data_IF_955352595312
#
_entry.id   IF_955352595312
#
_cell.length_a   1.000
_cell.length_b   1.000
_cell.length_c   1.000
_cell.angle_alpha   90.00
_cell.angle_beta   90.00
_cell.angle_gamma   90.00
#
_symmetry.space_group_name_H-M   'P 1'
#
loop_
_entity.id
_entity.type
_entity.pdbx_description
1 polymer ?
#
# COMPACT_ATOMS: atom_id res chain seq x y z
N UNK A 1 5.36 -10.79 -8.63
CA UNK A 1 5.44 -10.31 -7.06
C UNK A 1 4.77 -8.83 -7.41
N UNK A 2 3.95 -8.18 -7.31
CA UNK A 2 2.72 -7.08 -7.30
C UNK A 2 3.70 -5.89 -7.56
N UNK A 3 4.17 -4.57 -8.61
CA UNK A 3 4.64 -3.62 -8.26
C UNK A 3 3.71 -2.68 -7.42
N UNK A 4 5.13 -1.63 -7.34
CA UNK A 4 4.30 -0.71 -6.48
C UNK A 4 2.96 0.50 -7.28
N UNK A 5 3.25 -0.07 -8.70
CA UNK A 5 2.46 0.59 -9.82
C UNK A 5 1.38 0.41 -9.36
N UNK A 6 1.35 -1.56 -9.32
CA UNK A 6 -0.08 -2.09 -9.66
C UNK A 6 -0.80 -2.07 -8.40
N UNK A 7 0.35 -2.42 -7.31
CA UNK A 7 -0.32 -1.93 -5.64
C UNK A 7 -1.54 -0.84 -5.52
N UNK A 8 -0.62 0.61 -6.05
CA UNK A 8 -1.23 1.49 -6.00
C UNK A 8 -2.53 2.07 -6.73
N UNK A 9 -2.41 1.27 -8.22
CA UNK A 9 -3.57 1.86 -9.46
C UNK A 9 -4.50 0.82 -8.64
N UNK A 10 -4.24 -0.73 -8.11
CA UNK A 10 -5.65 -1.11 -7.64
C UNK A 10 -6.34 -0.59 -6.39
N UNK A 11 -5.64 0.09 -5.28
CA UNK A 11 -6.08 0.44 -3.83
C UNK A 11 -6.63 1.49 -4.68
N UNK A 12 -6.00 2.81 -5.43
CA UNK A 12 -6.52 4.05 -5.55
C UNK A 12 -7.77 4.01 -6.61
N UNK A 13 -7.84 2.77 -7.78
CA UNK A 13 -9.53 2.53 -8.12
C UNK A 13 -10.06 1.43 -7.44
N UNK A 14 -9.81 1.10 -6.77
CA UNK A 14 -10.97 0.74 -5.75
C UNK A 14 -11.10 1.50 -4.44
N UNK A 15 -10.81 2.11 -3.80
CA UNK A 15 -10.38 3.21 -3.12
C UNK A 15 -11.90 4.59 -3.86
N UNK A 16 -11.17 4.95 -4.82
CA UNK A 16 -12.34 5.71 -5.25
C UNK A 16 -13.79 4.91 -6.18
N UNK A 17 -13.70 4.08 -6.37
CA UNK A 17 -15.22 3.25 -6.67
C UNK A 17 -15.91 3.22 -5.07
N UNK A 18 -15.36 2.85 -4.38
CA UNK A 18 -16.22 2.97 -2.93
C UNK A 18 -16.36 3.97 -2.29
N UNK A 19 -15.73 5.26 -2.98
CA UNK A 19 -15.86 6.52 -2.25
C UNK A 19 -16.58 6.45 -0.46
N UNK A 20 -15.90 5.79 0.31
CA UNK A 20 -16.04 5.25 1.91
C UNK A 20 -15.29 4.91 2.50
N UNK A 21 -14.93 5.33 3.90
CA UNK A 21 -13.96 4.19 4.61
C UNK A 21 -14.67 3.12 4.91
N UNK A 22 -13.76 1.75 5.11
CA UNK A 22 -14.00 0.66 5.61
C UNK A 22 -13.78 0.89 7.15
N UNK A 23 -14.19 0.79 8.01
CA UNK A 23 -14.54 1.04 9.69
C UNK A 23 -15.32 0.26 10.08
N UNK A 24 -15.29 -0.22 11.55
CA UNK A 24 -16.66 -0.62 12.39
C UNK A 24 -17.22 0.95 13.30
N UNK A 25 -17.92 -0.07 14.33
CA UNK A 25 -18.87 0.72 15.06
C UNK A 25 -18.15 2.07 15.81
N UNK A 26 -16.57 1.97 15.83
CA UNK A 26 -15.60 2.90 16.85
C UNK A 26 -14.86 3.18 15.67
N UNK A 27 -15.06 3.42 14.71
CA UNK A 27 -14.45 4.34 13.39
C UNK A 27 -13.36 3.33 13.38
N UNK A 28 -12.73 2.45 14.28
CA UNK A 28 -11.49 1.54 13.38
C UNK A 28 -11.17 1.02 12.01
N UNK A 29 -10.81 1.56 11.62
CA UNK A 29 -10.39 0.47 10.10
C UNK A 29 -10.61 -0.71 10.21
N UNK A 30 -11.20 -1.54 8.87
CA UNK A 30 -11.40 -2.65 8.93
C UNK A 30 -10.90 -3.10 7.44
N UNK A 31 -9.58 -4.19 7.49
CA UNK A 31 -9.71 -4.89 5.93
C UNK A 31 -10.91 -5.31 5.41
N UNK A 32 -12.03 -5.71 6.10
CA UNK A 32 -13.36 -5.66 5.79
C UNK A 32 -14.63 -5.30 6.68
N UNK A 33 -15.11 -4.08 6.10
CA UNK A 33 -16.24 -3.23 7.00
C UNK A 33 -17.18 -3.41 6.79
N UNK A 34 -18.11 -2.79 7.20
CA UNK A 34 -19.79 -2.74 6.56
C UNK A 34 -20.06 -2.91 4.64
N UNK A 35 -21.62 -3.00 4.95
CA UNK A 35 -21.41 -3.12 3.35
C UNK A 35 -20.42 -3.78 2.21
N UNK A 36 -20.14 -4.34 2.57
CA UNK A 36 -18.94 -5.16 1.72
C UNK A 36 -17.62 -4.19 1.28
N UNK A 37 -17.40 -2.96 2.07
CA UNK A 37 -16.53 -1.99 2.10
C UNK A 37 -15.36 -2.89 2.66
N UNK A 38 -13.97 -2.32 1.95
CA UNK A 38 -12.81 -2.75 2.46
C UNK A 38 -11.67 -1.27 2.77
N UNK A 39 -11.00 -1.50 3.23
CA UNK A 39 -9.88 -0.30 3.24
C UNK A 39 -8.40 -0.76 2.34
N UNK A 40 -7.46 -0.19 2.55
CA UNK A 40 -6.41 -0.19 1.31
C UNK A 40 -6.01 -1.08 1.70
N UNK A 41 -5.31 -1.89 2.43
CA UNK A 41 -5.16 -2.96 2.77
C UNK A 41 -5.88 -4.42 2.52
N UNK A 42 -7.35 -4.24 2.85
CA UNK A 42 -8.18 -5.57 2.72
C UNK A 42 -8.54 -5.37 1.15
N UNK A 43 -8.24 -4.32 0.59
CA UNK A 43 -8.39 -4.38 -1.23
C UNK A 43 -7.52 -5.08 -2.13
N UNK A 44 -5.99 -5.54 -1.16
CA UNK A 44 -5.15 -6.21 -1.86
C UNK A 44 -4.73 -7.62 -1.16
N UNK A 45 -5.91 -8.28 -0.18
CA UNK A 45 -5.79 -9.50 0.37
C UNK A 45 -6.74 -10.07 -0.59
N UNK A 46 -6.41 -11.31 -0.79
CA UNK A 46 -7.19 -12.37 -1.52
C UNK A 46 -8.11 -12.88 -0.85
N UNK A 47 -9.25 -13.49 -1.31
CA UNK A 47 -10.73 -14.00 -0.42
C UNK A 47 -10.19 -14.81 0.47
N UNK A 48 -9.17 -16.26 -0.33
CA UNK A 48 -9.05 -17.46 -0.11
C UNK A 48 -8.06 -17.21 1.15
N UNK A 49 -7.32 -16.05 1.10
CA UNK A 49 -6.32 -15.49 2.60
C UNK A 49 -6.75 -14.73 3.22
N UNK A 50 -7.86 -14.29 3.62
CA UNK A 50 -8.74 -13.82 4.07
C UNK A 50 -9.16 -14.80 5.41
N UNK A 51 -9.07 -13.72 7.26
CA UNK A 51 -9.61 -14.65 8.22
C UNK A 51 -10.04 -12.80 8.82
N UNK A 52 -11.18 -12.98 9.64
CA UNK A 52 -11.65 -12.44 10.66
C UNK A 52 -10.08 -12.08 12.07
N UNK A 53 -9.68 -12.88 11.73
CA UNK A 53 -8.22 -12.76 12.70
C UNK A 53 -7.22 -11.98 12.41
N UNK A 54 -7.93 -11.74 10.80
CA UNK A 54 -6.27 -10.31 10.32
C UNK A 54 -6.80 -8.96 11.02
N UNK A 55 -7.99 -9.01 11.20
CA UNK A 55 -8.23 -7.46 11.54
C UNK A 55 -7.74 -7.02 13.16
N UNK A 56 -7.14 -7.77 13.31
CA UNK A 56 -6.19 -7.78 15.11
C UNK A 56 -5.00 -6.77 14.52
N UNK A 57 -4.86 -6.86 13.35
CA UNK A 57 -3.30 -6.17 12.98
C UNK A 57 -3.70 -5.52 11.80
N UNK A 58 -2.70 -4.30 12.23
CA UNK A 58 -2.49 -2.95 11.04
C UNK A 58 -1.72 -3.03 10.53
N UNK A 59 -1.17 -2.70 9.48
CA UNK A 59 -0.03 -2.63 8.61
C UNK A 59 1.06 -1.64 9.22
N UNK A 60 0.89 -0.91 10.28
CA UNK A 60 1.67 0.49 10.95
C UNK A 60 2.32 -0.06 11.95
N UNK A 61 1.35 -1.51 12.19
CA UNK A 61 2.51 -2.51 13.32
C UNK A 61 3.91 -3.35 12.68
N UNK A 62 3.94 -3.09 12.11
CA UNK A 62 5.05 -4.42 11.26
C UNK A 62 6.27 -3.21 11.11
N UNK A 63 7.45 -3.71 11.64
CA UNK A 63 8.66 -3.39 11.91
C UNK A 63 9.14 -3.98 10.76
N UNK A 64 10.15 -3.73 9.85
CA UNK A 64 10.83 -4.78 9.07
C UNK A 64 11.37 -6.06 9.79
N UNK A 65 10.72 -7.26 9.20
CA UNK A 65 11.63 -8.49 9.89
C UNK A 65 10.83 -9.16 10.95
N UNK A 66 9.57 -8.56 11.36
CA UNK A 66 8.34 -9.20 12.17
C UNK A 66 7.60 -9.95 11.07
N UNK A 67 7.52 -11.43 10.69
CA UNK A 67 6.35 -12.18 10.01
C UNK A 67 5.17 -12.47 10.36
N UNK A 68 4.41 -11.19 10.56
CA UNK A 68 2.63 -11.37 10.96
C UNK A 68 1.74 -12.11 10.44
N UNK A 69 0.73 -12.57 10.35
CA UNK A 69 -0.26 -13.02 9.88
C UNK A 69 -0.92 -12.07 8.75
N UNK A 70 -0.50 -10.79 8.98
CA UNK A 70 -0.97 -9.84 7.77
C UNK A 70 -0.48 -9.42 6.49
N UNK A 71 1.25 -9.88 6.86
CA UNK A 71 2.39 -9.77 6.09
C UNK A 71 2.55 -10.96 5.47
N UNK A 72 2.04 -12.13 5.85
CA UNK A 72 1.75 -13.48 5.34
C UNK A 72 0.56 -13.61 4.30
N UNK A 73 -0.52 -13.24 4.73
CA UNK A 73 -1.66 -13.16 3.71
C UNK A 73 -1.37 -12.30 2.55
N UNK A 74 -0.69 -10.63 2.59
CA UNK A 74 -0.15 -9.83 1.68
C UNK A 74 0.21 -10.49 0.70
N UNK A 75 1.42 -11.17 1.38
CA UNK A 75 2.61 -12.13 0.36
C UNK A 75 2.01 -13.48 -0.50
N UNK A 76 1.08 -14.10 0.49
CA UNK A 76 0.07 -15.20 -0.45
C UNK A 76 -0.62 -14.40 -1.41
N UNK A 77 -0.80 -13.01 -1.37
CA UNK A 77 -1.67 -12.79 -2.55
C UNK A 77 -0.92 -11.79 -3.10
N UNK A 78 0.75 -12.02 -3.19
CA UNK A 78 1.36 -11.67 -4.11
C UNK A 78 1.96 -10.22 -4.21
N UNK A 79 1.80 -9.38 -2.35
CA UNK A 79 1.59 -8.07 -2.25
C UNK A 79 3.36 -8.62 -1.35
N UNK A 80 4.65 -8.07 -1.57
CA UNK A 80 5.61 -7.96 -0.62
C UNK A 80 5.81 -7.08 0.02
N UNK A 81 4.92 -7.10 1.57
CA UNK A 81 4.71 -5.85 2.49
C UNK A 81 6.36 -5.93 3.33
N UNK A 82 7.11 -6.94 3.12
CA UNK A 82 8.47 -6.99 3.18
C UNK A 82 9.58 -6.46 3.29
N UNK A 83 9.27 -5.53 1.94
CA UNK A 83 10.05 -4.89 1.08
C UNK A 83 9.75 -3.30 1.90
N UNK A 84 11.07 -2.57 2.07
CA UNK A 84 10.36 -0.70 2.84
C UNK A 84 9.62 0.42 1.57
N UNK A 85 9.79 -0.07 0.64
CA UNK A 85 9.39 0.53 -0.52
C UNK A 85 7.62 0.22 -0.30
N UNK A 86 7.39 -1.02 -0.78
CA UNK A 86 6.10 -1.54 -0.47
C UNK A 86 5.41 -1.01 0.92
N UNK A 87 6.23 -1.34 2.46
CA UNK A 87 5.22 -0.97 3.12
C UNK A 87 4.97 -0.01 3.42
N UNK A 88 5.96 1.21 2.82
CA UNK A 88 5.92 2.94 3.24
C UNK A 88 5.04 3.23 1.89
N UNK A 89 4.78 2.65 0.79
CA UNK A 89 3.40 2.88 -0.33
C UNK A 89 2.02 2.59 0.86
N UNK A 90 1.99 0.91 1.69
CA UNK A 90 1.40 0.68 2.06
C UNK A 90 0.61 1.59 2.71
N UNK A 91 1.14 1.99 3.74
CA UNK A 91 1.30 3.48 5.30
C UNK A 91 0.71 4.03 4.54
N UNK A 92 1.09 5.64 3.83
CA UNK A 92 0.43 6.31 3.04
C UNK A 92 -1.21 5.93 2.63
N UNK A 93 -1.01 4.94 1.87
CA UNK A 93 -2.68 4.94 1.24
C UNK A 93 -3.53 4.33 2.36
N UNK A 94 -3.27 3.63 3.56
CA UNK A 94 -3.83 3.43 4.72
C UNK A 94 -4.17 4.94 5.37
N UNK A 95 -2.68 5.95 5.58
CA UNK A 95 -3.33 7.22 6.14
C UNK A 95 -4.31 8.00 5.28
N UNK A 96 -4.25 7.74 3.76
CA UNK A 96 -5.50 8.47 3.30
C UNK A 96 -6.78 7.84 3.23
N UNK A 97 -6.89 6.80 3.46
CA UNK A 97 -8.12 5.67 4.00
C UNK A 97 -8.74 6.43 5.30
N UNK A 98 -7.94 6.30 6.27
CA UNK A 98 -8.26 6.36 7.49
C UNK A 98 -8.58 8.22 7.84
N UNK A 99 -7.78 9.13 7.71
CA UNK A 99 -7.43 10.62 7.97
C UNK A 99 -7.82 11.49 6.73
N UNK A 100 -8.19 10.96 5.31
CA UNK A 100 -8.24 12.08 4.13
C UNK A 100 -9.85 11.71 4.51
N UNK A 101 -9.79 12.82 3.80
CA UNK A 101 -11.39 14.13 3.44
C UNK A 101 -11.73 13.34 1.74
N UNK A 102 -12.36 12.08 2.22
CA UNK A 102 -13.12 11.16 1.26
C UNK A 102 -13.25 11.94 -0.35
N UNK A 103 -13.94 13.19 -0.32
CA UNK A 103 -14.11 14.20 -1.88
C UNK A 103 -12.84 14.46 -1.99
N UNK A 104 -11.44 14.43 -1.13
CA UNK A 104 -10.30 14.58 -1.33
C UNK A 104 -9.47 14.13 -2.15
N UNK A 105 -9.44 12.62 -1.69
CA UNK A 105 -9.20 11.12 -2.41
C UNK A 105 -8.50 11.67 -4.02
N UNK A 106 -9.34 12.01 -4.21
CA UNK A 106 -8.47 11.77 -5.77
C UNK A 106 -7.58 12.80 -5.51
N UNK A 107 -7.20 14.06 -5.14
CA UNK A 107 -6.03 15.10 -5.05
C UNK A 107 -4.91 13.95 -4.79
N UNK A 108 -5.21 13.86 -2.77
CA UNK A 108 -4.28 13.14 -2.00
C UNK A 108 -4.04 11.54 -2.64
N UNK A 109 -4.17 10.96 -3.41
CA UNK A 109 -3.32 9.84 -3.87
C UNK A 109 -2.93 10.23 -4.95
N UNK A 110 -2.42 11.69 -6.18
CA UNK A 110 -1.88 12.24 -6.62
C UNK A 110 -0.74 12.29 -6.42
N UNK A 111 -0.92 12.86 -4.40
CA UNK A 111 0.20 13.08 -4.13
C UNK A 111 1.15 11.87 -3.50
N UNK A 112 0.16 10.42 -3.48
CA UNK A 112 0.96 9.31 -3.08
C UNK A 112 1.32 9.21 -3.92
N UNK A 113 0.93 9.13 -5.32
CA UNK A 113 1.89 8.82 -6.38
C UNK A 113 3.15 9.40 -6.88
N UNK A 114 3.13 10.67 -6.67
CA UNK A 114 4.63 11.54 -6.63
C UNK A 114 5.18 11.27 -5.55
N UNK A 115 5.05 10.53 -4.58
CA UNK A 115 5.87 9.98 -3.88
C UNK A 115 6.62 9.06 -3.68
N UNK A 116 5.56 7.75 -4.34
CA UNK A 116 6.20 6.40 -4.42
C UNK A 116 6.34 6.01 -5.62
N UNK A 117 5.77 6.57 -6.92
CA UNK A 117 5.83 5.69 -7.76
C UNK A 117 6.93 6.36 -8.75
N UNK A 118 7.47 7.38 -8.33
CA UNK A 118 8.61 8.10 -9.15
C UNK A 118 9.72 6.97 -9.78
N UNK A 119 9.89 7.04 -11.05
CA UNK A 119 10.96 6.27 -11.39
C UNK A 119 12.36 6.40 -10.91
N UNK A 120 13.10 5.47 -11.10
CA UNK A 120 14.62 6.30 -11.04
C UNK A 120 14.85 6.25 -13.14
N UNK A 121 14.56 7.56 -13.08
CA UNK A 121 15.65 8.52 -13.86
C UNK A 121 17.04 8.70 -13.11
N UNK A 122 17.97 7.49 -13.47
CA UNK A 122 19.27 7.75 -13.84
C UNK A 122 20.15 6.52 -13.18
N UNK A 123 20.11 5.30 -13.77
CA UNK A 123 21.77 4.43 -13.37
C UNK A 123 21.90 3.99 -14.44
N UNK A 124 22.34 4.72 -15.78
CA UNK A 124 23.09 4.75 -16.96
C UNK A 124 23.48 6.35 -17.05
N UNK A 125 23.85 6.93 -16.22
CA UNK A 125 24.66 7.86 -16.42
C UNK A 125 25.97 7.45 -16.09
N UNK A 126 26.50 7.48 -17.79
CA UNK A 126 27.92 6.70 -17.93
C UNK A 126 28.98 7.85 -17.38
N UNK A 127 29.65 7.15 -16.36
CA UNK A 127 31.43 7.87 -16.18
C UNK A 127 32.13 6.93 -16.23
N UNK A 128 32.88 6.70 -17.08
CA UNK A 128 34.88 6.56 -16.50
C UNK A 128 35.43 8.23 -16.37
N UNK A 129 35.66 8.67 -15.38
CA UNK A 129 36.75 9.42 -15.33
C UNK A 129 37.97 8.81 -15.38
N UNK A 130 38.60 9.63 -16.30
CA UNK A 130 40.18 9.97 -16.46
C UNK A 130 40.74 8.83 -16.52
N UNK A 131 41.39 8.12 -17.48
CA UNK A 131 42.72 7.56 -17.59
C UNK A 131 43.63 8.54 -18.23
N UNK A 132 44.50 8.99 -17.53
CA UNK A 132 45.48 10.03 -17.49
C UNK A 132 46.33 9.21 -18.92
N UNK A 133 47.62 9.76 -19.67
CA UNK A 133 48.83 9.48 -20.05
C UNK A 133 48.74 8.50 -21.04
N UNK A 134 48.85 9.31 -22.54
CA UNK A 134 50.70 9.03 -23.18
C UNK A 134 50.14 9.58 -24.73
#
# INVERSE_FOLDING_TARGET
MTSLQQIFTTVRSHLLAQMAVSEDDSGSCRLRGRDGRRCAIGALIHDEHYSPALEEFGIGYYQAGEGGPLLRALAMSGVNAYEPRVIALLQELEDVHDEGDVARWHEQFEDVARRHLREHVAETAAWPELAEAA
#
